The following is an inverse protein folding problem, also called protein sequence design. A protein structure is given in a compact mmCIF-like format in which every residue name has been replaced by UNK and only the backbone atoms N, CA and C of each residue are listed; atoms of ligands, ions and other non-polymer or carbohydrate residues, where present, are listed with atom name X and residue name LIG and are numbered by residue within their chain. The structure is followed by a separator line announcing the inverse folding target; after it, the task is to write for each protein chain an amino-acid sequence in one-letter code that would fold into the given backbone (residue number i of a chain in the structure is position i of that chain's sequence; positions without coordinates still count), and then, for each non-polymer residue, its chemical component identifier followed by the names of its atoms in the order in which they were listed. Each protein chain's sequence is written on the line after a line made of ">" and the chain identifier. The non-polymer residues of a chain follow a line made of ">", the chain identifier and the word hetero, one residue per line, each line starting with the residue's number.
data_IF_786639876281
#
_entry.id   IF_786639876281
#
_cell.length_a   1.000
_cell.length_b   1.000
_cell.length_c   1.000
_cell.angle_alpha   90.00
_cell.angle_beta   90.00
_cell.angle_gamma   90.00
#
_symmetry.space_group_name_H-M   'P 1'
#
loop_
_entity.id
_entity.type
_entity.pdbx_description
1 polymer ?
#
# COMPACT_ATOMS: atom_id res chain seq x y z
N UNK A 1 21.98 -5.37 18.72
CA UNK A 1 20.90 -5.87 17.30
C UNK A 1 20.27 -4.56 17.22
N UNK A 2 20.15 -3.96 15.94
CA UNK A 2 20.12 -3.11 15.57
C UNK A 2 18.46 -3.37 15.44
N UNK A 3 17.29 -2.32 15.79
CA UNK A 3 15.67 -3.08 15.58
C UNK A 3 15.92 -2.13 14.05
N UNK A 4 15.44 -2.84 13.36
CA UNK A 4 14.87 -2.54 11.78
C UNK A 4 13.98 -1.54 11.97
N UNK A 5 13.15 -0.78 11.11
CA UNK A 5 12.39 0.15 10.66
C UNK A 5 11.22 -1.25 10.82
N UNK A 6 10.39 -0.94 11.50
CA UNK A 6 8.97 -1.70 11.19
C UNK A 6 7.77 -1.48 10.45
N UNK A 7 7.42 -1.64 9.73
CA UNK A 7 5.80 -1.62 9.06
C UNK A 7 5.08 -2.65 9.26
N UNK A 8 4.09 -1.87 9.66
CA UNK A 8 2.35 -2.57 9.79
C UNK A 8 1.29 -1.65 9.40
N UNK A 9 0.46 -2.27 8.71
CA UNK A 9 -0.78 -2.08 8.36
C UNK A 9 -1.76 -2.65 8.28
N UNK A 10 -2.69 -2.00 8.01
CA UNK A 10 -4.18 -2.80 7.83
C UNK A 10 -5.07 -2.09 7.06
N UNK A 11 -6.00 -2.85 6.13
CA UNK A 11 -7.43 -1.76 5.59
C UNK A 11 -8.47 -1.73 6.48
N UNK A 12 -8.29 -0.56 6.48
CA UNK A 12 -9.32 0.33 7.82
C UNK A 12 -11.12 0.31 7.18
N UNK A 13 -10.89 0.49 6.06
CA UNK A 13 -12.14 0.60 5.23
C UNK A 13 -11.95 -0.19 3.84
N UNK A 14 -12.75 -1.57 3.73
CA UNK A 14 -12.62 -2.48 2.62
C UNK A 14 -13.33 -1.39 1.63
N UNK A 15 -12.66 -2.27 0.14
CA UNK A 15 -13.54 -1.60 -0.94
C UNK A 15 -15.20 -1.94 -1.20
N UNK A 16 -15.73 -1.19 -1.07
CA UNK A 16 -17.37 -0.83 -1.44
C UNK A 16 -17.79 -1.46 -2.89
N UNK A 17 -17.09 -1.20 -3.78
CA UNK A 17 -17.45 -1.89 -5.15
C UNK A 17 -16.23 -2.71 -5.27
N UNK A 18 -16.77 -4.07 -5.48
CA UNK A 18 -15.80 -5.13 -6.11
C UNK A 18 -15.07 -4.45 -7.66
N UNK A 19 -13.59 -5.08 -8.21
CA UNK A 19 -13.33 -4.55 -9.19
C UNK A 19 -13.86 -5.76 -10.57
N UNK A 20 -14.61 -6.59 -10.21
CA UNK A 20 -15.33 -7.24 -10.95
C UNK A 20 -16.66 -7.73 -10.88
N UNK A 21 -17.99 -7.11 -11.87
CA UNK A 21 -19.58 -8.10 -11.26
C UNK A 21 -19.82 -9.25 -11.25
N UNK A 22 -20.48 -9.51 -10.65
CA UNK A 22 -20.93 -10.77 -10.95
C UNK A 22 -21.65 -11.09 -12.25
N UNK A 23 -22.02 -9.56 -13.19
CA UNK A 23 -22.88 -10.32 -14.42
C UNK A 23 -22.01 -9.92 -15.58
N UNK A 24 -20.47 -9.84 -14.92
CA UNK A 24 -19.14 -10.14 -15.93
C UNK A 24 -18.70 -11.57 -16.21
N UNK A 25 -19.22 -12.32 -15.17
CA UNK A 25 -18.91 -13.49 -14.67
C UNK A 25 -19.90 -14.18 -15.71
N UNK A 26 -20.86 -13.84 -15.12
CA UNK A 26 -22.27 -14.78 -16.33
C UNK A 26 -22.66 -14.46 -17.11
N UNK A 27 -21.76 -13.47 -18.02
CA UNK A 27 -22.33 -12.52 -19.14
C UNK A 27 -22.40 -13.78 -20.56
N UNK A 28 -24.06 -14.12 -20.53
CA UNK A 28 -24.43 -14.75 -22.39
C UNK A 28 -23.80 -14.63 -23.72
N UNK A 29 -23.45 -13.32 -23.90
CA UNK A 29 -22.80 -12.56 -24.74
C UNK A 29 -22.17 -12.73 -25.58
N UNK A 30 -21.33 -13.20 -25.26
CA UNK A 30 -19.63 -13.61 -25.39
C UNK A 30 -18.68 -12.93 -24.96
N UNK A 31 -18.41 -14.38 -24.73
CA UNK A 31 -17.21 -14.63 -23.50
C UNK A 31 -17.24 -14.60 -21.97
N UNK A 32 -18.27 -15.39 -21.77
CA UNK A 32 -18.09 -15.43 -19.73
C UNK A 32 -17.47 -16.40 -19.48
N UNK A 33 -16.46 -16.09 -18.79
CA UNK A 33 -15.62 -17.14 -17.84
C UNK A 33 -16.56 -18.06 -17.57
N UNK A 34 -17.85 -17.89 -16.99
CA UNK A 34 -18.37 -19.02 -16.51
C UNK A 34 -19.40 -19.23 -17.03
N UNK A 35 -19.57 -20.48 -17.36
CA UNK A 35 -20.98 -20.95 -17.81
C UNK A 35 -21.96 -21.14 -17.16
N UNK A 36 -22.29 -20.12 -16.43
CA UNK A 36 -23.16 -19.99 -15.18
C UNK A 36 -24.80 -19.69 -15.61
N UNK A 37 -26.08 -19.77 -15.97
CA UNK A 37 -26.89 -19.24 -16.35
C UNK A 37 -27.77 -19.16 -15.57
N UNK A 38 -27.83 -19.56 -13.79
CA UNK A 38 -28.86 -20.01 -13.03
C UNK A 38 -28.55 -18.80 -11.69
N UNK A 39 -29.30 -18.15 -11.37
CA UNK A 39 -28.87 -17.44 -9.56
C UNK A 39 -28.23 -17.89 -8.56
N UNK A 40 -28.48 -19.24 -9.04
CA UNK A 40 -28.71 -20.04 -7.17
C UNK A 40 -27.03 -19.90 -6.32
N UNK A 41 -26.31 -19.62 -7.50
CA UNK A 41 -24.63 -19.93 -7.01
C UNK A 41 -24.43 -18.48 -6.58
N UNK A 42 -24.89 -16.83 -6.30
CA UNK A 42 -24.39 -15.68 -6.41
C UNK A 42 -23.85 -15.38 -5.42
N UNK A 43 -24.65 -15.79 -4.14
CA UNK A 43 -23.86 -15.81 -2.68
C UNK A 43 -22.41 -16.57 -2.72
N UNK A 44 -22.45 -17.33 -3.16
CA UNK A 44 -20.87 -18.46 -3.74
C UNK A 44 -19.61 -17.51 -4.63
N UNK A 45 -20.44 -16.93 -5.68
CA UNK A 45 -19.70 -16.38 -6.66
C UNK A 45 -19.37 -14.89 -6.17
N UNK A 46 -19.97 -14.28 -5.11
CA UNK A 46 -19.48 -13.12 -4.75
C UNK A 46 -18.67 -13.17 -3.85
N UNK A 47 -18.88 -14.14 -2.87
CA UNK A 47 -17.68 -14.77 -1.88
C UNK A 47 -16.44 -14.64 -2.61
N UNK A 48 -16.55 -15.90 -3.34
CA UNK A 48 -15.22 -15.73 -4.44
C UNK A 48 -14.42 -14.61 -4.81
N UNK A 49 -15.28 -13.85 -5.55
CA UNK A 49 -14.67 -12.46 -5.86
C UNK A 49 -14.14 -11.57 -4.99
N UNK A 50 -14.55 -11.56 -3.86
CA UNK A 50 -14.00 -11.17 -2.15
C UNK A 50 -12.73 -11.67 -2.47
N UNK A 51 -13.13 -13.23 -2.29
CA UNK A 51 -11.62 -14.41 -1.90
C UNK A 51 -10.12 -13.72 -2.81
N UNK A 52 -10.63 -13.83 -4.23
CA UNK A 52 -9.96 -13.93 -5.07
C UNK A 52 -9.24 -12.42 -5.38
N UNK A 53 -10.18 -12.30 -4.75
CA UNK A 53 -9.09 -10.40 -4.75
C UNK A 53 -8.34 -9.98 -3.58
N UNK A 54 -8.74 -10.41 -2.86
CA UNK A 54 -8.05 -10.40 -1.62
C UNK A 54 -6.52 -11.31 -1.59
N UNK A 55 -6.65 -12.42 -1.92
CA UNK A 55 -5.28 -13.47 -2.21
C UNK A 55 -4.65 -12.48 -3.45
N UNK A 56 -5.27 -12.54 -4.69
CA UNK A 56 -3.95 -11.63 -5.80
C UNK A 56 -3.53 -10.25 -5.50
N UNK A 57 -4.20 -9.64 -4.39
CA UNK A 57 -3.37 -7.94 -3.94
C UNK A 57 -2.58 -8.65 -2.68
N UNK A 58 -2.91 -9.68 -2.01
CA UNK A 58 -1.69 -10.01 -0.95
C UNK A 58 -0.32 -10.76 -2.12
N UNK A 59 -0.84 -11.02 -3.28
CA UNK A 59 0.58 -11.65 -4.08
C UNK A 59 1.48 -10.46 -4.81
N UNK A 60 0.67 -9.61 -5.18
CA UNK A 60 1.24 -8.67 -6.10
C UNK A 60 1.55 -7.81 -5.33
N UNK A 61 0.71 -7.45 -3.91
CA UNK A 61 1.27 -6.39 -3.20
C UNK A 61 0.65 -5.34 -3.92
N UNK A 62 -0.52 -5.27 -4.56
CA UNK A 62 -1.64 -3.99 -5.08
C UNK A 62 -2.78 -4.16 -4.19
N UNK A 63 -3.10 -2.98 -4.33
CA UNK A 63 -4.57 -2.33 -4.01
C UNK A 63 -5.64 -2.71 -5.60
N UNK A 64 -6.42 -3.72 -5.67
CA UNK A 64 -7.30 -3.67 -7.03
C UNK A 64 -7.98 -3.24 -7.00
N UNK A 65 -8.67 -2.87 -5.77
CA UNK A 65 -10.08 -2.16 -5.75
C UNK A 65 -10.07 -0.57 -4.91
N UNK A 66 -10.45 0.70 -4.58
CA UNK A 66 -11.01 1.75 -3.80
C UNK A 66 -10.96 1.27 -2.79
N UNK A 67 -9.57 1.51 -1.62
CA UNK A 67 -9.95 0.74 -0.66
C UNK A 67 -8.92 2.13 0.68
N UNK A 68 -8.94 2.08 2.11
CA UNK A 68 -8.60 3.01 3.10
C UNK A 68 -7.62 1.92 3.69
N UNK A 69 -6.43 2.40 3.85
CA UNK A 69 -5.28 2.14 4.25
C UNK A 69 -5.02 2.60 5.68
N UNK A 70 -4.33 2.13 6.88
CA UNK A 70 -3.82 2.55 7.87
C UNK A 70 -2.49 1.87 8.32
N UNK A 71 -1.36 3.09 8.26
CA UNK A 71 0.32 2.47 7.67
C UNK A 71 0.68 2.73 9.04
N UNK A 72 1.34 2.30 9.81
CA UNK A 72 2.28 2.51 10.88
C UNK A 72 3.75 2.05 10.98
N UNK A 73 4.86 3.13 10.38
CA UNK A 73 6.19 2.98 10.91
C UNK A 73 6.65 2.90 12.37
N UNK A 74 7.25 2.32 13.01
CA UNK A 74 7.79 2.14 14.19
C UNK A 74 9.27 2.18 14.17
N UNK A 75 9.92 3.36 14.35
CA UNK A 75 11.11 3.92 14.53
C UNK A 75 11.84 3.08 15.22
N UNK A 76 13.21 2.48 14.93
CA UNK A 76 14.16 1.57 15.85
C UNK A 76 14.30 2.42 17.21
N UNK A 77 14.26 1.90 18.19
CA UNK A 77 14.80 2.52 19.81
C UNK A 77 16.08 2.55 19.86
N UNK A 78 16.98 3.85 19.51
CA UNK A 78 17.86 4.13 19.77
C UNK A 78 18.16 4.26 21.78
N UNK A 79 19.07 3.17 22.53
CA UNK A 79 19.11 3.42 23.71
C UNK A 79 19.38 4.41 24.34
N UNK A 80 18.50 5.54 25.65
CA UNK A 80 18.83 6.69 25.73
C UNK A 80 20.31 6.72 26.16
N UNK A 81 21.03 6.31 26.13
CA UNK A 81 22.45 6.94 26.49
C UNK A 81 23.13 7.47 24.91
N UNK A 82 22.26 7.44 24.11
CA UNK A 82 23.43 8.36 22.89
C UNK A 82 22.31 9.12 22.13
N UNK A 83 22.44 10.59 22.48
CA UNK A 83 21.54 11.29 21.41
C UNK A 83 21.90 10.86 20.18
N UNK A 84 22.96 9.91 19.82
CA UNK A 84 22.83 9.55 17.73
C UNK A 84 21.51 8.51 17.38
N UNK A 85 20.37 8.55 18.51
CA UNK A 85 19.56 7.57 17.38
C UNK A 85 18.79 8.52 16.49
N UNK A 86 18.94 9.62 16.58
CA UNK A 86 18.85 11.19 15.64
C UNK A 86 19.69 10.88 14.20
N UNK A 87 20.84 10.13 14.88
CA UNK A 87 22.12 10.46 13.88
C UNK A 87 22.29 8.95 12.96
N UNK A 88 21.63 8.09 12.79
CA UNK A 88 21.51 7.42 11.98
C UNK A 88 20.39 7.84 10.86
N UNK A 89 19.22 8.50 11.23
CA UNK A 89 18.27 9.49 10.71
C UNK A 89 19.05 10.43 9.44
N UNK A 90 19.97 11.18 9.92
CA UNK A 90 20.88 12.41 9.67
C UNK A 90 22.11 11.60 9.60
N UNK A 91 22.61 9.93 9.47
CA UNK A 91 23.88 9.61 9.09
C UNK A 91 24.96 10.21 7.87
N UNK A 92 26.65 10.69 8.17
CA UNK A 92 27.38 11.15 7.25
C UNK A 92 27.34 10.70 6.27
N UNK A 93 27.10 8.98 5.27
CA UNK A 93 26.87 8.68 4.39
C UNK A 93 25.78 8.96 3.98
N UNK A 94 24.49 9.22 3.99
CA UNK A 94 23.28 10.21 3.75
C UNK A 94 23.99 11.14 3.02
N UNK A 95 24.75 12.06 3.74
CA UNK A 95 24.83 13.73 3.39
C UNK A 95 26.11 13.50 2.00
N UNK A 96 27.29 12.08 2.12
CA UNK A 96 28.17 12.25 1.19
C UNK A 96 27.49 12.12 -0.31
N UNK A 97 26.21 11.15 -0.61
CA UNK A 97 25.58 11.26 -1.71
C UNK A 97 25.27 12.13 -2.16
N UNK A 98 24.25 12.84 -1.30
CA UNK A 98 23.73 14.44 -1.54
C UNK A 98 25.21 15.53 -2.35
N UNK A 99 26.11 15.30 -1.60
CA UNK A 99 27.23 16.44 -1.94
C UNK A 99 27.66 15.43 -3.42
N UNK A 100 27.60 14.50 -3.85
CA UNK A 100 27.96 13.57 -5.46
C UNK A 100 26.83 14.44 -6.40
N UNK A 101 25.71 14.74 -5.99
CA UNK A 101 24.39 15.22 -6.82
C UNK A 101 24.55 16.92 -6.75
N UNK A 102 25.42 17.61 -6.13
CA UNK A 102 25.31 19.25 -6.37
C UNK A 102 24.35 19.63 -5.34
N UNK A 103 23.68 18.57 -4.67
CA UNK A 103 22.47 19.15 -4.13
C UNK A 103 23.45 20.44 -2.15
N UNK A 104 22.46 21.21 -2.22
CA UNK A 104 23.24 22.18 -1.33
C UNK A 104 22.48 21.12 0.41
N UNK A 105 24.78 21.28 0.87
CA UNK A 105 24.92 20.66 1.74
C UNK A 105 24.29 20.85 3.19
N UNK A 106 23.15 22.46 3.02
CA UNK A 106 22.26 22.33 3.84
C UNK A 106 21.49 22.27 4.19
N UNK A 107 20.60 21.07 3.00
CA UNK A 107 19.45 20.71 2.88
C UNK A 107 19.63 19.55 2.96
N UNK A 108 18.87 19.16 4.79
CA UNK A 108 18.66 17.73 5.22
C UNK A 108 18.06 16.87 3.76
N UNK A 109 18.46 15.68 3.78
CA UNK A 109 17.57 14.94 2.49
C UNK A 109 16.63 14.58 2.75
N UNK A 110 15.29 14.59 2.62
CA UNK A 110 14.24 14.00 2.95
C UNK A 110 14.22 12.80 3.58
N UNK A 111 13.18 12.45 4.32
CA UNK A 111 13.14 11.44 5.00
C UNK A 111 11.62 10.62 3.94
N UNK A 112 12.02 9.52 3.26
CA UNK A 112 11.15 9.38 2.54
C UNK A 112 10.16 7.65 3.43
N UNK A 113 9.05 7.44 3.07
CA UNK A 113 8.16 6.73 3.69
C UNK A 113 7.28 6.20 2.49
N UNK A 114 7.62 4.51 2.47
CA UNK A 114 7.36 3.92 1.17
C UNK A 114 5.68 3.33 1.69
N UNK A 115 4.69 3.80 1.25
CA UNK A 115 3.55 3.63 1.31
C UNK A 115 3.21 1.49 0.27
N UNK A 116 2.58 0.98 1.49
CA UNK A 116 2.39 -0.56 0.97
C UNK A 116 0.81 -0.39 0.02
N UNK A 117 0.46 -1.29 -0.82
CA UNK A 117 -0.70 -1.21 -1.77
C UNK A 117 -0.78 0.24 -2.30
N UNK A 118 0.24 0.32 -3.50
CA UNK A 118 -0.15 1.32 -4.32
C UNK A 118 -1.18 0.67 -5.73
N UNK A 119 -1.76 1.63 -6.12
CA UNK A 119 -1.91 2.90 -6.34
C UNK A 119 -2.16 3.57 -5.63
N UNK A 120 -1.45 4.64 -5.01
CA UNK A 120 -1.56 5.57 -4.24
C UNK A 120 -2.56 6.46 -4.70
N UNK A 121 -3.74 7.00 -4.46
CA UNK A 121 -4.80 7.91 -4.62
C UNK A 121 -4.49 9.72 -3.73
N UNK A 122 -4.43 9.17 -2.45
CA UNK A 122 -4.53 10.30 -1.51
C UNK A 122 -4.13 9.88 0.17
N UNK A 123 -3.24 11.10 0.33
CA UNK A 123 -2.98 10.63 2.41
C UNK A 123 -4.25 11.62 2.74
N UNK A 124 -4.82 11.49 3.73
CA UNK A 124 -6.40 11.50 4.32
C UNK A 124 -6.08 12.65 6.01
N UNK A 125 -4.48 11.23 6.42
CA UNK A 125 -4.36 11.66 7.62
C UNK A 125 -2.97 11.50 7.73
N UNK A 126 -2.19 11.97 8.65
CA UNK A 126 -1.02 11.75 9.00
C UNK A 126 -0.35 12.27 10.35
N UNK A 127 0.05 11.12 11.10
CA UNK A 127 -0.20 11.60 12.63
C UNK A 127 1.48 11.05 12.93
N UNK A 128 2.18 11.90 14.38
CA UNK A 128 3.05 10.66 15.17
C UNK A 128 2.55 11.13 16.49
N UNK A 129 3.42 10.11 17.37
CA UNK A 129 3.51 10.19 18.54
C UNK A 129 4.74 9.64 18.74
N UNK A 130 5.37 10.42 19.93
CA UNK A 130 6.95 10.85 20.64
C UNK A 130 7.31 9.32 21.38
N UNK A 131 5.98 8.85 21.79
CA UNK A 131 6.87 7.53 22.75
C UNK A 131 5.30 6.67 22.65
N UNK A 132 5.61 4.94 22.91
CA UNK A 132 4.51 4.53 23.23
C UNK A 132 2.99 5.28 23.81
N UNK A 133 3.24 5.99 24.74
CA UNK A 133 1.98 6.19 25.64
C UNK A 133 1.52 7.58 25.44
N UNK A 134 1.98 8.14 24.57
CA UNK A 134 1.41 9.53 24.13
C UNK A 134 0.50 9.21 23.39
N UNK A 135 -0.54 10.18 23.09
CA UNK A 135 -1.97 10.55 22.30
C UNK A 135 -0.92 10.90 21.22
N UNK A 136 -1.59 10.17 20.03
CA UNK A 136 -1.15 10.84 18.47
C UNK A 136 -1.46 11.65 17.88
N UNK A 137 -0.91 12.48 17.11
CA UNK A 137 -0.57 14.16 17.05
C UNK A 137 -1.07 14.62 15.58
N UNK A 138 -1.99 14.76 15.21
CA UNK A 138 -1.53 15.26 13.75
C UNK A 138 -1.03 16.00 13.22
N UNK A 139 0.08 15.46 12.11
CA UNK A 139 1.39 16.22 11.49
C UNK A 139 0.29 17.34 10.14
N UNK A 140 0.34 18.57 10.12
CA UNK A 140 -0.64 19.61 8.90
C UNK A 140 0.44 19.32 7.64
N UNK A 141 -0.04 18.91 6.38
CA UNK A 141 0.20 19.01 5.70
C UNK A 141 1.29 20.37 5.17
N UNK A 142 1.11 21.36 6.08
CA UNK A 142 2.01 23.11 5.59
C UNK A 142 1.87 23.71 7.16
N UNK A 143 2.82 24.58 7.40
CA UNK A 143 2.82 25.58 8.26
C UNK A 143 3.32 26.70 7.87
N UNK A 144 3.05 27.42 9.06
CA UNK A 144 3.21 29.08 8.62
C UNK A 144 2.76 30.13 7.79
N UNK A 145 3.42 30.91 7.43
CA UNK A 145 2.63 32.22 6.58
C UNK A 145 3.85 33.15 6.10
N UNK A 146 4.01 33.14 4.97
CA UNK A 146 3.31 31.50 4.09
C UNK A 146 3.79 30.35 4.27
N UNK A 147 2.33 29.57 3.67
CA UNK A 147 2.86 28.23 3.99
C UNK A 147 3.76 27.44 3.29
N UNK A 148 4.85 26.38 4.20
CA UNK A 148 5.72 25.48 3.74
C UNK A 148 5.29 24.09 3.71
N UNK A 149 5.88 22.93 3.30
CA UNK A 149 5.14 21.67 2.59
C UNK A 149 6.01 21.06 4.10
N UNK A 150 5.10 20.90 5.17
CA UNK A 150 6.11 19.35 6.33
C UNK A 150 5.86 18.18 5.44
N UNK A 151 5.24 17.38 4.33
CA UNK A 151 5.31 16.18 3.46
C UNK A 151 4.92 16.84 2.06
N UNK A 152 5.42 16.12 1.40
CA UNK A 152 4.87 16.06 0.10
C UNK A 152 4.44 14.81 -0.48
N UNK A 153 3.45 14.64 -1.17
CA UNK A 153 2.96 12.80 -1.55
C UNK A 153 3.12 12.81 -2.51
N UNK A 154 4.26 11.66 -3.35
CA UNK A 154 3.96 11.55 -5.01
C UNK A 154 3.32 10.29 -5.30
N UNK A 155 2.26 10.39 -5.96
CA UNK A 155 0.67 9.18 -6.06
C UNK A 155 1.83 8.45 -7.50
N UNK A 156 2.78 9.28 -7.89
CA UNK A 156 3.53 8.13 -9.03
C UNK A 156 3.87 7.68 -9.84
N UNK A 157 4.84 7.45 -8.72
CA UNK A 157 5.89 5.97 -8.28
C UNK A 157 5.10 4.95 -7.27
N UNK A 158 5.46 3.71 -7.80
CA UNK A 158 4.69 2.64 -7.44
C UNK A 158 6.12 1.47 -7.03
N UNK A 159 5.78 1.66 -5.10
CA UNK A 159 5.28 2.13 -4.56
C UNK A 159 4.79 3.52 -4.65
N UNK A 160 3.92 4.32 -3.70
CA UNK A 160 3.61 5.32 -3.40
C UNK A 160 4.96 6.14 -2.60
N UNK A 161 4.89 7.47 -2.74
CA UNK A 161 6.00 8.20 -1.93
C UNK A 161 6.08 9.11 -0.77
N UNK A 162 5.64 9.50 -0.15
CA UNK A 162 5.71 10.71 1.06
C UNK A 162 7.44 11.48 1.38
N UNK A 163 7.44 12.42 1.12
CA UNK A 163 8.91 12.85 1.56
C UNK A 163 8.22 13.65 2.38
N UNK A 164 9.24 13.45 3.54
CA UNK A 164 9.17 14.17 4.92
C UNK A 164 10.22 15.47 5.15
N UNK A 165 9.90 16.40 5.56
CA UNK A 165 10.98 18.00 5.32
C UNK A 165 10.47 17.88 6.89
N UNK A 166 11.53 18.20 7.76
CA UNK A 166 11.83 18.09 9.00
C UNK A 166 10.75 17.53 10.23
N UNK A 167 10.66 16.24 9.95
CA UNK A 167 9.60 15.40 10.26
C UNK A 167 10.26 15.05 12.11
N UNK A 168 8.84 15.46 12.91
CA UNK A 168 8.81 15.49 14.28
C UNK A 168 9.60 14.32 14.70
N UNK A 169 10.60 14.47 15.87
CA UNK A 169 10.98 13.30 16.60
C UNK A 169 10.25 12.11 16.90
N UNK A 170 10.06 11.60 16.31
CA UNK A 170 8.71 10.51 16.41
C UNK A 170 9.16 8.92 17.32
N UNK A 171 7.96 8.12 18.28
CA UNK A 171 8.37 6.34 18.13
C UNK A 171 7.58 5.75 17.00
N UNK A 172 6.95 6.98 16.59
CA UNK A 172 5.61 5.91 15.41
C UNK A 172 5.53 7.28 14.70
N UNK A 173 5.08 6.96 13.43
CA UNK A 173 4.40 7.70 12.55
C UNK A 173 2.96 6.60 11.55
N UNK A 174 1.92 7.85 11.49
CA UNK A 174 0.70 6.42 11.50
C UNK A 174 0.44 7.19 10.00
N UNK A 175 0.07 6.97 9.21
CA UNK A 175 -0.47 7.39 7.74
C UNK A 175 -1.86 6.44 7.55
N UNK A 176 -2.82 7.30 7.58
CA UNK A 176 -4.23 6.83 6.81
C UNK A 176 -4.51 7.76 5.61
N UNK A 177 -4.63 6.63 4.53
CA UNK A 177 -4.58 6.96 3.07
C UNK A 177 -5.60 6.00 2.61
N UNK A 178 -5.90 6.62 0.62
CA UNK A 178 -6.89 5.73 -0.14
C UNK A 178 -5.81 5.73 -0.81
N UNK A 179 -6.15 4.71 -1.65
CA UNK A 179 -5.59 3.86 -2.47
C UNK A 179 -6.39 2.64 -3.00
N UNK A 180 -5.43 1.88 -4.83
CA UNK A 180 -6.46 1.24 -5.64
C UNK A 180 -6.71 1.71 -6.71
N UNK A 181 -7.25 0.95 -7.51
CA UNK A 181 -7.51 1.68 -9.25
C UNK A 181 -8.72 1.65 -8.89
N UNK A 182 -9.19 2.87 -9.72
CA UNK A 182 -10.61 3.22 -9.73
C UNK A 182 -11.58 2.20 -11.13
N UNK A 183 -10.21 2.07 -12.05
CA UNK A 183 -10.41 0.38 -12.87
C UNK A 183 -9.31 -0.48 -12.68
N UNK A 184 -10.09 -1.16 -12.76
CA UNK A 184 -8.40 -2.51 -12.57
C UNK A 184 -8.05 -2.39 -14.51
N UNK A 185 -6.85 -2.55 -14.57
CA UNK A 185 -5.86 -2.56 -15.63
C UNK A 185 -6.28 -4.15 -16.17
N UNK A 186 -6.42 -4.17 -17.77
CA UNK A 186 -6.99 -5.50 -18.42
C UNK A 186 -6.57 -6.42 -18.40
N UNK A 187 -5.28 -6.48 -18.14
CA UNK A 187 -4.04 -7.42 -17.76
C UNK A 187 -4.52 -8.47 -16.12
N UNK A 188 -4.80 -7.50 -15.00
CA UNK A 188 -5.21 -7.88 -13.82
C UNK A 188 -6.13 -8.40 -13.89
N UNK A 189 -7.08 -7.75 -14.36
CA UNK A 189 -8.45 -8.19 -14.56
C UNK A 189 -8.84 -9.75 -15.33
N UNK A 190 -8.06 -9.22 -16.00
CA UNK A 190 -8.29 -10.66 -16.53
C UNK A 190 -7.84 -11.98 -15.80
N UNK A 191 -6.91 -11.67 -15.39
CA UNK A 191 -6.23 -12.71 -14.15
C UNK A 191 -6.92 -13.03 -13.08
N UNK A 192 -7.46 -11.90 -12.69
CA UNK A 192 -8.73 -12.07 -11.65
C UNK A 192 -9.71 -12.90 -11.97
N UNK A 193 -10.34 -12.45 -13.32
CA UNK A 193 -11.26 -13.56 -13.99
C UNK A 193 -11.14 -14.78 -14.09
N UNK A 194 -9.72 -15.19 -14.55
CA UNK A 194 -9.23 -16.71 -14.69
C UNK A 194 -9.05 -17.62 -13.52
N UNK A 195 -8.93 -16.99 -12.32
CA UNK A 195 -8.52 -17.25 -10.77
C UNK A 195 -9.85 -17.33 -10.40
N UNK A 196 -10.86 -16.60 -10.51
CA UNK A 196 -12.00 -17.15 -10.17
C UNK A 196 -12.96 -18.06 -10.73
N UNK A 197 -12.79 -18.15 -12.07
CA UNK A 197 -13.42 -19.08 -12.63
C UNK A 197 -12.42 -20.46 -12.06
N UNK A 198 -11.35 -20.72 -12.22
CA UNK A 198 -10.81 -21.64 -11.73
C UNK A 198 -11.53 -22.26 -10.46
N UNK A 199 -11.06 -21.13 -9.02
CA UNK A 199 -11.34 -21.73 -8.09
C UNK A 199 -13.11 -21.74 -7.70
N UNK A 200 -14.26 -21.33 -8.92
CA UNK A 200 -14.78 -21.83 -9.07
C UNK A 200 -15.32 -23.54 -9.22
N UNK A 201 -14.39 -23.91 -10.20
CA UNK A 201 -14.50 -25.47 -10.72
C UNK A 201 -14.05 -26.07 -9.94
N UNK A 202 -12.88 -25.96 -8.84
CA UNK A 202 -12.18 -26.15 -7.90
C UNK A 202 -12.26 -25.85 -6.90
N UNK A 203 -13.78 -26.28 -6.51
CA UNK A 203 -13.93 -25.76 -4.84
C UNK A 203 -13.24 -26.55 -4.07
N UNK A 204 -12.40 -27.70 -3.47
CA UNK A 204 -12.10 -28.37 -2.73
C UNK A 204 -10.21 -28.39 -2.32
N UNK A 205 -9.28 -27.66 -1.99
CA UNK A 205 -8.14 -28.22 -1.83
C UNK A 205 -6.99 -27.84 -2.56
N UNK A 206 -7.52 -27.56 -3.64
CA UNK A 206 -6.18 -27.24 -4.94
C UNK A 206 -5.31 -25.49 -4.79
N UNK A 207 -4.26 -25.92 -4.98
CA UNK A 207 -3.35 -24.83 -4.74
C UNK A 207 -3.74 -24.16 -6.55
N UNK A 208 -3.51 -22.21 -6.19
CA UNK A 208 -3.24 -21.80 -7.87
C UNK A 208 -2.69 -22.00 -8.71
N UNK A 209 -2.98 -22.86 -9.68
CA UNK A 209 -2.25 -22.80 -10.80
C UNK A 209 -1.12 -21.67 -11.23
N UNK A 210 0.44 -22.60 -11.71
CA UNK A 210 1.20 -21.73 -11.42
C UNK A 210 0.92 -20.33 -12.85
N UNK A 211 0.40 -20.97 -14.23
CA UNK A 211 0.33 -20.00 -15.00
C UNK A 211 -0.42 -18.75 -14.45
N UNK A 212 -1.19 -18.52 -13.48
CA UNK A 212 -2.35 -17.81 -12.85
C UNK A 212 -1.60 -16.57 -11.97
N UNK A 213 -0.71 -17.40 -11.32
CA UNK A 213 0.11 -17.03 -10.27
C UNK A 213 1.01 -16.08 -10.48
N UNK A 214 1.82 -16.36 -12.23
CA UNK A 214 2.64 -15.74 -12.79
C UNK A 214 2.27 -14.73 -13.29
N UNK A 215 1.20 -14.20 -13.59
CA UNK A 215 0.81 -13.50 -13.95
C UNK A 215 0.14 -12.37 -13.00
N UNK A 216 0.00 -12.58 -11.76
CA UNK A 216 0.06 -11.75 -10.48
C UNK A 216 1.36 -11.43 -10.44
N UNK A 217 2.70 -12.21 -10.13
CA UNK A 217 4.07 -12.19 -9.39
C UNK A 217 4.52 -10.99 -10.96
N UNK A 218 4.29 -10.98 -12.01
CA UNK A 218 4.51 -10.08 -13.09
C UNK A 218 4.34 -8.92 -12.47
N UNK A 219 3.02 -8.50 -12.15
CA UNK A 219 2.24 -7.05 -11.86
C UNK A 219 3.17 -6.93 -10.38
N UNK A 220 3.92 -7.62 -9.07
CA UNK A 220 4.07 -7.59 -8.25
C UNK A 220 5.02 -6.16 -7.99
N UNK A 221 4.35 -5.62 -6.65
CA UNK A 221 4.82 -4.44 -6.56
C UNK A 221 6.21 -4.65 -5.32
N UNK A 222 7.59 -4.58 -5.20
CA UNK A 222 8.37 -4.29 -3.88
C UNK A 222 8.30 -3.29 -2.89
N UNK A 223 7.62 -3.00 -1.82
CA UNK A 223 7.79 -2.49 -0.55
C UNK A 223 9.22 -2.92 0.15
N UNK A 224 10.09 -1.85 -0.08
CA UNK A 224 11.42 -2.30 0.91
C UNK A 224 11.24 -1.41 2.43
#
# INVERSE_FOLDING_TARGET
>A
MTDALKLDWAVTVPPTVEPIDILELRSTTTGSYLRVDFTDDDLVLTALIKSCRTIAEQICSLAFAPQTIQAIWTMPQVNAGSLSGFKLLYDQDFYQYNESLGANPFSPAPFVLQLPQPPLTAVTLFEYRITAFNAWQTWPATVGSPPVANYVVDTLPSPGLVYLQYPPPAYQYRLTYTCGYATLPPDLKLALLQFIAWKYENRVGEDMPAEIQSQFMGNKVWVL
#
